data_IF_248295371819
#
_entry.id   IF_248295371819
#
_cell.length_a   1.000
_cell.length_b   1.000
_cell.length_c   1.000
_cell.angle_alpha   90.00
_cell.angle_beta   90.00
_cell.angle_gamma   90.00
#
_symmetry.space_group_name_H-M   'P 1'
#
loop_
_entity.id
_entity.type
_entity.pdbx_description
1 polymer ?
#
# COMPACT_ATOMS: atom_id res chain seq x y z
N UNK A 1 -25.15 53.60 14.40
CA UNK A 1 -26.36 52.47 14.72
C UNK A 1 -26.74 52.20 13.21
N UNK A 2 -26.58 51.43 12.24
CA UNK A 2 -25.71 49.89 12.58
C UNK A 2 -25.97 49.50 10.72
N UNK A 3 -25.55 47.99 10.84
CA UNK A 3 -24.85 47.07 11.06
C UNK A 3 -23.38 46.95 10.45
N UNK A 4 -22.59 45.42 11.04
CA UNK A 4 -21.52 44.71 10.25
C UNK A 4 -21.23 44.13 9.01
N UNK A 5 -20.36 44.93 8.29
CA UNK A 5 -19.18 44.13 7.50
C UNK A 5 -19.35 42.56 6.76
N UNK A 6 -20.05 42.77 5.47
CA UNK A 6 -20.20 41.63 4.54
C UNK A 6 -18.82 41.12 3.84
N UNK A 7 -17.70 40.81 5.08
CA UNK A 7 -16.38 40.46 4.59
C UNK A 7 -15.86 39.42 5.24
N UNK A 8 -16.60 38.38 6.12
CA UNK A 8 -16.47 37.14 6.55
C UNK A 8 -16.10 35.80 5.81
N UNK A 9 -17.26 35.84 4.79
CA UNK A 9 -16.91 35.04 4.07
C UNK A 9 -15.81 34.07 2.72
N UNK A 10 -15.73 35.30 2.33
CA UNK A 10 -14.62 35.50 1.23
C UNK A 10 -13.32 34.63 1.71
N UNK A 11 -12.80 35.08 3.25
CA UNK A 11 -11.89 34.45 4.05
C UNK A 11 -11.48 33.33 5.05
N UNK A 12 -13.26 32.80 4.53
CA UNK A 12 -13.45 31.33 5.21
C UNK A 12 -13.19 29.89 4.05
N UNK A 13 -13.75 30.71 2.62
CA UNK A 13 -13.32 29.36 2.15
C UNK A 13 -12.12 29.48 1.17
N UNK A 14 -11.03 31.10 1.76
CA UNK A 14 -9.39 30.66 1.20
C UNK A 14 -8.88 29.63 2.13
N UNK A 15 -9.70 29.58 3.43
CA UNK A 15 -8.89 28.85 4.77
C UNK A 15 -9.33 27.20 4.52
N UNK A 16 -10.03 27.08 4.16
CA UNK A 16 -10.63 25.26 3.23
C UNK A 16 -9.66 24.84 2.37
N UNK A 17 -9.57 25.67 1.56
CA UNK A 17 -8.78 25.31 0.28
C UNK A 17 -7.06 25.14 0.72
N UNK A 18 -6.99 25.86 1.46
CA UNK A 18 -5.45 25.88 2.53
C UNK A 18 -5.06 24.56 2.78
N UNK A 19 -6.08 23.96 3.61
CA UNK A 19 -6.23 22.70 4.19
C UNK A 19 -6.47 21.38 3.38
N UNK A 20 -6.29 21.60 1.90
CA UNK A 20 -6.24 20.42 1.58
C UNK A 20 -4.77 19.95 1.28
N UNK A 21 -3.95 20.80 1.21
CA UNK A 21 -2.56 20.25 0.75
C UNK A 21 -1.78 20.19 1.37
N UNK A 22 -1.85 19.72 2.80
CA UNK A 22 -1.23 19.75 3.57
C UNK A 22 -0.55 17.75 4.37
N UNK A 23 -0.96 17.09 3.31
CA UNK A 23 -0.90 15.75 3.77
C UNK A 23 0.54 14.89 2.59
N UNK A 24 0.88 15.96 2.16
CA UNK A 24 1.84 15.38 0.96
C UNK A 24 3.02 15.06 1.90
N UNK A 25 2.73 13.68 2.94
CA UNK A 25 4.00 13.11 3.65
C UNK A 25 4.82 12.67 2.64
N UNK A 26 5.71 12.80 2.11
CA UNK A 26 6.78 11.29 1.44
C UNK A 26 7.03 10.37 2.28
N UNK A 27 6.58 9.06 1.46
CA UNK A 27 6.81 7.95 2.25
C UNK A 27 8.66 7.85 1.72
N UNK A 28 8.89 7.32 3.33
CA UNK A 28 10.33 7.05 3.20
C UNK A 28 10.69 5.47 1.93
N UNK A 29 12.16 5.89 1.38
CA UNK A 29 12.31 4.44 0.36
C UNK A 29 11.66 4.41 -1.10
N UNK A 30 10.54 5.67 -1.17
CA UNK A 30 9.69 5.31 -2.60
C UNK A 30 10.56 5.58 -4.03
N UNK A 31 11.50 6.59 -3.62
CA UNK A 31 11.86 6.97 -4.61
C UNK A 31 12.35 6.37 -6.24
N UNK A 32 12.46 4.95 -5.89
CA UNK A 32 12.75 3.90 -6.57
C UNK A 32 11.46 3.12 -7.08
N UNK A 33 10.07 3.10 -6.78
CA UNK A 33 8.86 2.83 -7.24
C UNK A 33 8.10 3.59 -8.21
N UNK A 34 7.48 3.54 -9.71
CA UNK A 34 6.60 4.35 -10.06
C UNK A 34 5.27 4.14 -9.18
N UNK A 35 4.73 5.53 -9.43
CA UNK A 35 3.42 5.45 -8.96
C UNK A 35 2.25 5.46 -10.30
N UNK A 36 1.46 4.43 -10.75
CA UNK A 36 0.55 4.32 -12.43
C UNK A 36 -0.45 5.49 -12.62
N UNK A 37 -0.87 5.47 -13.75
CA UNK A 37 -2.35 6.35 -13.99
C UNK A 37 -3.45 6.29 -12.51
N UNK A 38 -3.70 4.94 -12.27
CA UNK A 38 -4.91 4.91 -11.24
C UNK A 38 -4.01 5.05 -9.52
N UNK A 39 -3.31 5.78 -9.59
CA UNK A 39 -2.58 6.29 -8.38
C UNK A 39 -1.56 4.66 -7.59
N UNK A 40 -1.69 3.67 -8.06
CA UNK A 40 -1.39 2.41 -7.46
C UNK A 40 0.10 2.57 -7.04
N UNK A 41 0.75 2.09 -6.62
CA UNK A 41 2.23 2.49 -5.96
C UNK A 41 3.04 0.70 -6.70
N UNK A 42 3.84 0.73 -7.87
CA UNK A 42 4.29 -0.38 -8.18
C UNK A 42 5.84 -0.36 -7.74
N UNK A 43 5.48 -1.56 -6.69
CA UNK A 43 6.30 -2.09 -5.78
C UNK A 43 6.56 -3.11 -6.29
N UNK A 44 6.80 -3.79 -8.02
CA UNK A 44 7.10 -4.78 -8.56
C UNK A 44 8.15 -5.14 -9.55
N UNK A 45 8.79 -6.33 -9.84
CA UNK A 45 9.46 -6.32 -10.78
C UNK A 45 9.12 -6.52 -11.77
N UNK A 46 10.12 -5.68 -13.29
CA UNK A 46 9.88 -6.09 -14.27
C UNK A 46 9.96 -7.63 -15.08
N UNK A 47 10.52 -7.92 -14.50
CA UNK A 47 10.79 -9.85 -14.63
C UNK A 47 10.58 -10.62 -13.07
N UNK A 48 9.21 -10.59 -13.07
CA UNK A 48 8.76 -11.73 -11.72
C UNK A 48 9.30 -12.57 -11.52
N UNK A 49 9.24 -12.92 -10.41
CA UNK A 49 10.52 -14.23 -10.16
C UNK A 49 9.48 -15.53 -10.35
N UNK A 50 9.59 -16.75 -11.08
CA UNK A 50 8.77 -18.19 -11.34
C UNK A 50 8.18 -18.41 -10.03
N UNK A 51 8.57 -18.21 -8.55
CA UNK A 51 8.02 -18.65 -7.71
C UNK A 51 7.32 -17.87 -7.19
N UNK A 52 7.18 -16.67 -7.43
CA UNK A 52 6.00 -15.58 -6.62
C UNK A 52 4.71 -15.31 -7.31
N UNK A 53 4.82 -14.29 -6.54
CA UNK A 53 2.92 -14.29 -6.76
C UNK A 53 3.05 -12.45 -7.22
N UNK A 54 2.25 -11.88 -8.38
CA UNK A 54 2.02 -10.59 -8.28
C UNK A 54 0.43 -9.94 -7.94
N UNK A 55 0.44 -9.26 -6.61
CA UNK A 55 -0.73 -8.99 -5.71
C UNK A 55 -0.96 -7.37 -6.48
N UNK A 56 -2.17 -6.78 -6.25
CA UNK A 56 -2.76 -5.53 -6.10
C UNK A 56 -3.35 -5.67 -4.89
N UNK A 57 -3.23 -4.41 -3.88
CA UNK A 57 -4.06 -4.30 -2.87
C UNK A 57 -3.53 -3.34 -1.68
N UNK A 58 -4.72 -3.11 -1.09
CA UNK A 58 -4.72 -2.02 -0.05
C UNK A 58 -4.05 -2.24 1.58
N UNK A 59 -2.83 -1.03 1.51
CA UNK A 59 -2.19 -1.58 3.18
C UNK A 59 -3.54 -0.43 4.33
N UNK A 60 -3.88 -1.73 5.05
CA UNK A 60 -5.04 -1.58 6.09
C UNK A 60 -4.51 -1.13 7.51
N UNK A 61 -3.14 -1.20 7.73
CA UNK A 61 -2.26 -0.58 9.32
C UNK A 61 -1.20 0.58 8.79
N UNK A 62 -1.04 1.28 9.77
CA UNK A 62 0.71 1.89 9.58
C UNK A 62 1.44 0.89 10.06
N UNK A 63 2.85 1.42 9.50
CA UNK A 63 3.97 0.11 9.36
C UNK A 63 4.55 -0.06 10.76
N UNK A 64 4.14 -1.51 11.12
CA UNK A 64 4.86 -2.04 12.70
C UNK A 64 6.18 -2.76 12.30
N UNK A 65 7.15 -2.18 12.69
CA UNK A 65 8.38 -2.42 12.45
C UNK A 65 8.91 -4.09 13.31
N UNK A 66 9.42 -5.10 12.57
CA UNK A 66 9.60 -5.97 13.31
C UNK A 66 10.99 -6.16 12.85
N UNK A 67 11.83 -6.06 13.79
CA UNK A 67 13.69 -6.67 13.75
C UNK A 67 14.03 -5.28 12.31
N UNK A 68 14.63 -5.75 11.28
CA UNK A 68 15.10 -4.88 9.98
C UNK A 68 13.48 -5.10 8.92
N UNK A 69 12.31 -5.21 9.18
CA UNK A 69 11.18 -5.39 8.33
C UNK A 69 10.24 -4.76 8.35
N UNK A 70 9.21 -4.47 7.68
CA UNK A 70 7.89 -3.42 8.01
C UNK A 70 6.66 -4.34 7.94
N UNK A 71 6.01 -5.07 9.04
CA UNK A 71 4.29 -5.62 8.35
C UNK A 71 3.50 -5.12 8.67
N UNK A 72 2.46 -5.30 7.71
CA UNK A 72 1.12 -4.73 7.84
C UNK A 72 0.23 -5.50 7.29
N UNK A 73 -1.11 -5.48 7.52
CA UNK A 73 -2.45 -6.22 6.68
C UNK A 73 -2.46 -5.26 5.98
N UNK A 74 -2.55 -6.37 4.85
CA UNK A 74 -2.63 -6.09 3.43
C UNK A 74 -4.20 -6.93 2.70
N UNK A 75 -4.92 -6.08 2.08
CA UNK A 75 -6.43 -6.30 1.55
C UNK A 75 -5.84 -7.01 -0.36
N UNK A 76 -5.75 -7.97 -0.06
CA UNK A 76 -5.83 -8.06 -1.60
C UNK A 76 -7.04 -7.85 -2.41
N UNK A 77 -7.13 -7.04 -3.27
CA UNK A 77 -7.74 -6.86 -4.44
C UNK A 77 -7.94 -7.25 -5.78
N UNK A 78 -6.66 -7.85 -6.10
CA UNK A 78 -6.42 -8.63 -7.38
C UNK A 78 -5.22 -9.37 -7.31
N UNK A 79 -5.44 -10.53 -8.07
CA UNK A 79 -4.45 -11.50 -8.18
C UNK A 79 -4.05 -11.32 -9.58
N UNK A 80 -3.18 -10.64 -9.71
CA UNK A 80 -2.89 -10.49 -10.93
C UNK A 80 -1.78 -11.39 -12.14
N UNK A 81 -0.85 -12.11 -11.17
CA UNK A 81 0.07 -13.06 -11.81
C UNK A 81 0.13 -13.93 -10.88
N UNK A 82 0.11 -15.52 -11.54
CA UNK A 82 1.00 -16.00 -10.76
C UNK A 82 2.62 -16.42 -11.40
N UNK A 83 3.24 -16.87 -10.66
CA UNK A 83 4.43 -17.57 -11.35
C UNK A 83 4.48 -18.86 -11.78
N UNK A 84 5.16 -18.89 -12.90
CA UNK A 84 5.28 -20.12 -13.90
C UNK A 84 5.45 -21.82 -13.11
N UNK A 85 6.13 -21.50 -11.75
CA UNK A 85 6.59 -22.71 -10.56
C UNK A 85 6.08 -22.19 -9.62
N UNK A 86 4.99 -20.94 -9.26
CA UNK A 86 3.97 -21.01 -8.05
C UNK A 86 3.33 -21.92 -7.76
N UNK A 87 3.65 -22.96 -6.33
CA UNK A 87 3.25 -23.87 -5.60
C UNK A 87 2.72 -23.71 -4.55
N UNK A 88 2.93 -22.71 -3.60
CA UNK A 88 2.21 -22.12 -2.46
C UNK A 88 0.69 -21.73 -2.31
N UNK A 89 0.28 -21.15 -0.99
CA UNK A 89 -0.95 -20.83 -0.77
C UNK A 89 -1.04 -19.33 -1.44
N UNK A 90 -2.25 -19.19 -2.56
CA UNK A 90 -2.69 -18.28 -3.30
C UNK A 90 -4.10 -17.25 -2.06
N UNK A 91 -3.69 -16.51 -1.58
CA UNK A 91 -4.55 -15.48 -1.24
C UNK A 91 -5.82 -15.33 -2.16
N UNK A 92 -7.34 -15.52 -1.47
CA UNK A 92 -8.51 -15.09 -1.96
C UNK A 92 -8.62 -13.65 -2.23
N UNK A 93 -9.36 -12.68 -3.30
CA UNK A 93 -9.50 -11.50 -3.63
C UNK A 93 -10.58 -11.57 -2.47
N UNK A 94 -10.26 -9.73 -1.85
CA UNK A 94 -10.90 -9.39 -0.60
C UNK A 94 -10.63 -10.02 0.75
N UNK A 95 -9.70 -11.09 0.77
CA UNK A 95 -9.09 -11.75 1.77
C UNK A 95 -7.43 -10.69 2.89
N UNK A 96 -7.69 -10.78 3.60
CA UNK A 96 -6.76 -9.85 4.75
C UNK A 96 -5.60 -10.70 4.88
N UNK A 97 -4.75 -10.62 4.49
CA UNK A 97 -3.36 -11.16 4.65
C UNK A 97 -2.28 -10.81 5.27
N UNK A 98 -1.13 -11.14 6.00
CA UNK A 98 -0.20 -10.42 6.58
C UNK A 98 0.90 -10.27 5.74
N UNK A 99 1.39 -8.85 5.64
CA UNK A 99 3.00 -8.60 4.15
C UNK A 99 3.59 -8.14 5.04
N UNK A 100 5.01 -8.77 4.62
CA UNK A 100 6.12 -8.18 5.46
C UNK A 100 7.04 -7.75 3.89
N UNK A 101 7.67 -6.17 4.23
CA UNK A 101 8.27 -5.74 3.37
C UNK A 101 10.06 -5.39 4.16
N UNK A 102 10.80 -5.58 3.19
CA UNK A 102 12.55 -5.17 3.24
C UNK A 102 12.50 -3.35 2.88
N UNK A 103 12.96 -2.53 4.17
CA UNK A 103 12.83 -1.12 4.03
C UNK A 103 11.63 -0.53 3.52
N UNK A 104 10.83 -1.17 3.21
CA UNK A 104 10.18 -0.09 1.98
C UNK A 104 9.20 0.18 3.18
N UNK A 105 8.69 1.58 3.15
CA UNK A 105 7.89 1.99 4.12
C UNK A 105 6.03 2.55 3.36
N UNK A 106 5.47 1.87 3.30
CA UNK A 106 3.73 1.79 2.94
C UNK A 106 3.00 2.88 3.68
N UNK A 107 2.08 3.63 3.17
CA UNK A 107 1.36 4.86 4.09
C UNK A 107 0.05 3.53 4.44
N UNK A 108 -0.46 4.13 5.28
CA UNK A 108 -2.06 3.48 5.47
C UNK A 108 -2.72 3.94 4.20
N UNK A 109 -3.75 3.59 3.98
CA UNK A 109 -4.50 3.28 3.05
C UNK A 109 -4.26 3.05 1.48
N UNK A 110 -2.72 3.43 1.03
CA UNK A 110 -2.44 3.42 0.06
C UNK A 110 -2.84 1.90 -0.63
N UNK A 111 -3.03 1.77 -2.47
CA UNK A 111 -2.77 0.71 -3.14
C UNK A 111 -1.81 0.30 -3.48
N UNK A 112 -1.57 -1.00 -3.70
CA UNK A 112 0.01 -1.15 -4.08
C UNK A 112 0.17 -2.51 -4.62
N UNK A 113 1.05 -2.43 -6.09
CA UNK A 113 1.05 -3.40 -6.80
C UNK A 113 2.76 -4.18 -6.19
N UNK A 114 2.72 -5.26 -6.55
CA UNK A 114 3.91 -5.95 -5.70
C UNK A 114 4.05 -7.31 -6.24
N UNK A 115 5.40 -7.96 -6.32
CA UNK A 115 5.92 -9.16 -6.31
C UNK A 115 6.17 -9.40 -4.69
N UNK A 116 5.47 -10.94 -4.43
CA UNK A 116 5.51 -11.43 -2.89
C UNK A 116 5.75 -12.93 -3.48
N UNK A 117 6.78 -13.67 -2.18
CA UNK A 117 6.55 -15.20 -1.87
C UNK A 117 5.39 -14.99 -1.18
N UNK A 118 4.37 -16.59 -1.12
CA UNK A 118 3.50 -16.29 -0.27
C UNK A 118 4.21 -18.02 0.36
N UNK A 119 4.00 -17.87 2.01
CA UNK A 119 3.99 -18.92 2.64
C UNK A 119 3.00 -20.03 2.71
N UNK A 120 3.23 -21.26 2.98
CA UNK A 120 1.95 -22.72 3.50
C UNK A 120 1.27 -21.99 4.35
N UNK A 121 -0.24 -22.08 3.91
CA UNK A 121 -1.05 -21.66 4.86
C UNK A 121 -1.33 -23.18 5.73
N UNK A 122 -0.81 -22.51 7.27
CA UNK A 122 -1.31 -23.46 8.06
C UNK A 122 -3.04 -23.41 8.54
N UNK A 123 -3.46 -24.37 9.59
CA UNK A 123 -5.21 -24.26 9.29
C UNK A 123 -5.77 -22.77 10.29
N UNK A 124 -4.85 -22.34 11.12
CA UNK A 124 -5.50 -21.55 11.96
C UNK A 124 -4.93 -20.14 12.32
N UNK A 125 -3.78 -20.01 10.94
CA UNK A 125 -2.85 -18.98 10.53
C UNK A 125 -3.19 -17.94 9.23
N UNK A 126 -3.35 -16.68 9.67
CA UNK A 126 -3.37 -15.72 8.32
C UNK A 126 -2.21 -15.99 7.30
N UNK A 127 -3.00 -16.19 6.14
CA UNK A 127 -1.61 -16.18 5.30
C UNK A 127 -0.61 -14.65 5.38
N UNK A 128 0.96 -15.62 4.85
CA UNK A 128 2.05 -14.69 4.90
C UNK A 128 2.71 -14.11 3.62
N UNK A 129 2.92 -12.91 3.31
CA UNK A 129 3.32 -12.39 2.15
C UNK A 129 4.80 -11.54 2.50
N UNK A 130 5.73 -12.41 1.69
CA UNK A 130 6.63 -11.42 1.71
C UNK A 130 7.00 -10.73 0.23
N UNK A 131 7.63 -9.37 0.86
CA UNK A 131 7.73 -8.87 -0.24
C UNK A 131 9.04 -9.07 -1.36
N UNK A 132 9.36 -8.86 -2.70
CA UNK A 132 10.30 -9.29 -3.32
C UNK A 132 10.84 -8.01 -3.32
N UNK A 133 12.04 -7.04 -3.45
CA UNK A 133 12.74 -6.25 -3.43
C UNK A 133 13.73 -6.75 -4.62
N UNK A 134 14.57 -5.59 -5.75
CA UNK A 134 15.50 -5.59 -6.09
C UNK A 134 16.66 -5.23 -5.56
#
# INVERSE_FOLDING_TARGET
>A
MDYYAKKPLLFLSLLVLAALMTNCSAAKNLNTYSVNTEGVLEAQIERMNKDAIRLKGQIMTKAQKIADRYQYEFKVTEVVKLGSTFSTAEPKVGETVLLYTPGVVFKKNSEVMMDAFSTPRGSDEPLTLNMIVE
#
